data_IF_929174639074
#
_entry.id   IF_929174639074
#
_cell.length_a   1.000
_cell.length_b   1.000
_cell.length_c   1.000
_cell.angle_alpha   90.00
_cell.angle_beta   90.00
_cell.angle_gamma   90.00
#
_symmetry.space_group_name_H-M   'P 1'
#
loop_
_entity.id
_entity.type
_entity.pdbx_description
1 polymer ?
#
# COMPACT_ATOMS: atom_id res chain seq x y z
N UNK A 1 -3.00 -2.08 -10.69
CA UNK A 1 -2.63 -0.98 -11.67
C UNK A 1 -3.50 0.10 -11.02
N UNK A 2 -2.97 0.73 -9.88
CA UNK A 2 -4.36 1.49 -9.26
C UNK A 2 -3.58 3.12 -9.53
N UNK A 3 -3.98 3.85 -11.18
CA UNK A 3 -4.54 5.00 -11.22
C UNK A 3 -4.45 6.23 -10.15
N UNK A 4 -3.38 6.52 -9.58
CA UNK A 4 -3.95 7.96 -8.64
C UNK A 4 -3.88 9.25 -9.49
N UNK A 5 -5.05 9.80 -9.14
CA UNK A 5 -5.11 11.33 -9.50
C UNK A 5 -5.27 12.09 -8.66
N UNK A 6 -4.98 13.43 -8.65
CA UNK A 6 -5.45 14.43 -8.36
C UNK A 6 -7.22 15.58 -8.80
N UNK A 7 -8.14 15.74 -7.65
CA UNK A 7 -9.23 16.17 -8.28
C UNK A 7 -8.98 17.40 -8.47
N UNK A 8 -8.68 18.33 -9.35
CA UNK A 8 -9.84 19.40 -9.78
C UNK A 8 -11.46 19.46 -10.19
N UNK A 9 -11.29 18.20 -10.03
CA UNK A 9 -12.78 18.03 -10.43
C UNK A 9 -13.35 17.09 -10.02
N UNK A 10 -13.39 16.39 -8.87
CA UNK A 10 -14.17 15.54 -8.15
C UNK A 10 -15.87 16.42 -7.63
N UNK A 11 -16.40 15.42 -8.42
CA UNK A 11 -18.46 15.78 -7.61
C UNK A 11 -18.15 15.99 -6.61
N UNK A 12 -18.63 16.89 -5.67
CA UNK A 12 -18.41 16.63 -4.30
C UNK A 12 -19.21 15.62 -2.84
N UNK A 13 -19.94 14.70 -4.11
CA UNK A 13 -20.14 13.44 -4.18
C UNK A 13 -19.46 12.35 -3.72
N UNK A 14 -18.18 12.37 -4.25
CA UNK A 14 -17.11 11.85 -4.32
C UNK A 14 -16.46 11.60 -2.62
N UNK A 15 -16.14 10.30 -2.36
CA UNK A 15 -15.58 10.08 -1.02
C UNK A 15 -14.16 9.93 -1.20
N UNK A 16 -13.30 10.89 -0.96
CA UNK A 16 -11.98 10.59 -0.93
C UNK A 16 -11.30 9.22 -0.58
N UNK A 17 -10.06 8.38 -1.21
CA UNK A 17 -9.44 7.40 -0.95
C UNK A 17 -8.63 7.25 0.75
N UNK A 18 -8.97 6.21 1.48
CA UNK A 18 -8.32 5.89 2.35
C UNK A 18 -6.57 6.01 1.94
N UNK A 19 -5.22 6.38 2.70
CA UNK A 19 -3.97 6.48 2.49
C UNK A 19 -3.73 4.60 2.19
N UNK A 20 -4.20 4.23 3.16
CA UNK A 20 -4.03 2.56 3.56
C UNK A 20 -5.21 1.71 3.07
N UNK A 21 -5.13 0.65 2.91
CA UNK A 21 -6.49 -0.56 2.97
C UNK A 21 -6.36 -0.74 4.59
N UNK A 22 -7.63 -1.02 4.83
CA UNK A 22 -7.75 -1.43 6.35
C UNK A 22 -6.89 -2.30 6.90
N UNK A 23 -6.53 -3.54 5.65
CA UNK A 23 -5.19 -4.22 6.32
C UNK A 23 -4.19 -3.99 5.82
N UNK A 24 -3.66 -3.12 5.22
CA UNK A 24 -2.07 -2.54 5.38
C UNK A 24 -1.97 -1.31 6.36
N UNK A 25 -3.06 -0.75 6.78
CA UNK A 25 -3.46 -0.01 8.61
C UNK A 25 -3.19 -0.43 9.31
N UNK A 26 -3.45 -2.20 9.10
CA UNK A 26 -3.32 -2.95 10.50
C UNK A 26 -1.67 -3.40 10.60
N UNK A 27 -1.40 -3.79 9.10
CA UNK A 27 -0.27 -4.18 9.18
C UNK A 27 1.29 -2.90 9.61
N UNK A 28 1.02 -1.71 9.11
CA UNK A 28 1.50 -0.80 9.33
C UNK A 28 1.72 0.05 11.00
N UNK A 29 0.72 -0.16 11.29
CA UNK A 29 0.14 -0.19 12.90
C UNK A 29 1.67 -0.69 13.57
N UNK A 30 1.48 -2.01 13.36
CA UNK A 30 2.63 -2.57 14.28
C UNK A 30 4.16 -2.46 13.60
N UNK A 31 4.66 -2.34 12.86
CA UNK A 31 5.59 -1.83 12.66
C UNK A 31 5.98 -0.15 13.21
N UNK A 32 5.19 0.84 12.68
CA UNK A 32 5.14 2.04 13.45
C UNK A 32 5.51 2.00 14.62
N UNK A 33 4.88 1.91 15.80
CA UNK A 33 4.75 1.92 16.91
C UNK A 33 5.63 0.27 17.45
N UNK A 34 5.54 -0.68 16.82
CA UNK A 34 7.05 -1.77 16.99
C UNK A 34 7.95 -1.72 16.77
N UNK A 35 8.44 -0.63 15.75
CA UNK A 35 9.63 -1.05 15.51
C UNK A 35 10.24 0.56 15.00
N UNK A 36 9.58 1.52 14.71
CA UNK A 36 9.99 2.32 13.69
C UNK A 36 10.27 3.50 15.01
N UNK A 37 9.21 3.46 15.42
CA UNK A 37 8.66 4.56 16.96
C UNK A 37 8.42 4.07 17.58
N UNK A 38 9.21 3.05 18.93
CA UNK A 38 8.89 2.26 19.93
C UNK A 38 8.37 3.09 21.10
N UNK A 39 8.95 4.81 20.81
CA UNK A 39 8.53 5.43 22.27
C UNK A 39 7.52 6.23 22.37
N UNK A 40 6.20 5.98 20.77
CA UNK A 40 5.38 6.05 20.70
C UNK A 40 4.40 5.54 21.32
N UNK A 41 2.97 5.84 21.73
CA UNK A 41 1.84 5.10 22.18
C UNK A 41 1.44 3.70 21.39
N UNK A 42 0.96 3.10 20.91
CA UNK A 42 0.31 1.68 20.38
C UNK A 42 -1.13 2.37 20.02
N UNK A 43 -1.34 2.91 20.56
CA UNK A 43 -2.82 3.69 20.61
C UNK A 43 -3.46 4.81 20.07
N UNK A 44 -4.49 5.13 19.68
CA UNK A 44 -4.73 6.52 19.93
C UNK A 44 -4.66 7.11 17.88
N UNK A 45 -3.40 6.70 17.13
CA UNK A 45 -3.67 6.74 16.31
C UNK A 45 -4.74 5.41 14.90
N UNK A 46 -5.41 5.89 14.18
CA UNK A 46 -6.43 5.01 13.06
C UNK A 46 -5.54 5.04 11.64
N UNK A 47 -4.76 4.48 11.42
CA UNK A 47 -4.25 4.57 10.26
C UNK A 47 -4.86 4.35 8.74
N UNK A 48 -6.81 4.00 9.44
CA UNK A 48 -7.28 3.54 8.12
C UNK A 48 -8.05 4.45 7.82
N UNK A 49 -8.13 5.54 8.88
CA UNK A 49 -8.89 6.79 8.43
C UNK A 49 -8.06 8.12 7.64
N UNK A 50 -6.79 7.71 7.41
CA UNK A 50 -6.49 8.56 6.79
C UNK A 50 -6.15 8.92 5.36
N UNK A 51 -6.69 9.82 5.00
CA UNK A 51 -7.60 10.31 4.14
C UNK A 51 -6.90 11.09 3.20
N UNK A 52 -6.80 10.59 1.80
CA UNK A 52 -6.18 11.39 0.51
C UNK A 52 -6.84 12.46 0.32
N UNK A 53 -5.94 13.37 -1.26
CA UNK A 53 -6.86 14.36 -1.79
C UNK A 53 -7.00 13.49 -3.19
N UNK A 54 -6.84 12.39 -3.24
CA UNK A 54 -7.38 11.43 -4.30
C UNK A 54 -8.50 10.58 -4.53
N UNK A 55 -9.30 10.08 -5.97
CA UNK A 55 -10.40 9.06 -5.70
C UNK A 55 -10.32 8.77 -6.88
N UNK A 56 -10.96 6.98 -6.72
CA UNK A 56 -10.62 6.24 -7.69
C UNK A 56 -11.60 6.33 -8.75
N UNK A 57 -11.29 5.78 -9.98
CA UNK A 57 -12.09 5.58 -11.20
C UNK A 57 -12.33 7.32 -11.26
N UNK A 58 -11.72 7.94 -10.97
CA UNK A 58 -11.64 9.42 -11.45
C UNK A 58 -11.51 9.59 -12.66
N UNK A 59 -11.89 10.69 -13.64
CA UNK A 59 -11.92 10.63 -15.10
C UNK A 59 -10.33 11.15 -15.31
N UNK A 60 -10.09 10.80 -16.49
CA UNK A 60 -8.37 11.24 -16.52
C UNK A 60 -9.07 12.55 -17.35
N UNK A 61 -8.09 13.75 -17.11
CA UNK A 61 -8.34 14.98 -17.78
C UNK A 61 -7.80 14.98 -19.28
N UNK A 62 -8.70 15.32 -20.18
CA UNK A 62 -7.93 15.13 -21.96
C UNK A 62 -6.17 15.66 -22.07
N UNK A 63 -5.78 15.25 -23.12
CA UNK A 63 -4.34 15.91 -23.30
C UNK A 63 -3.26 14.92 -22.71
N UNK A 64 -2.00 15.42 -23.58
CA UNK A 64 -0.71 14.26 -23.07
C UNK A 64 0.05 15.42 -22.11
N UNK A 65 -0.06 14.69 -21.40
CA UNK A 65 0.87 14.79 -19.60
C UNK A 65 1.82 13.64 -19.57
N UNK A 66 3.07 14.84 -18.63
CA UNK A 66 4.56 14.25 -18.62
C UNK A 66 4.21 12.93 -17.38
N UNK A 67 4.79 11.79 -17.44
CA UNK A 67 4.93 10.53 -16.48
C UNK A 67 5.69 10.55 -15.85
N UNK A 68 5.65 9.99 -14.35
CA UNK A 68 6.72 9.63 -13.50
C UNK A 68 6.54 8.23 -12.64
N UNK A 69 7.23 7.67 -12.82
CA UNK A 69 7.37 6.25 -11.77
C UNK A 69 7.80 6.64 -10.87
N UNK A 70 7.37 6.41 -9.80
CA UNK A 70 7.49 6.52 -8.41
C UNK A 70 7.93 4.86 -7.64
N UNK A 71 8.99 5.05 -7.55
CA UNK A 71 9.56 3.53 -6.63
C UNK A 71 10.42 3.94 -5.26
N UNK A 72 9.42 3.62 -4.50
CA UNK A 72 9.92 3.64 -2.60
C UNK A 72 11.05 3.28 -3.20
N UNK A 73 11.89 3.00 -1.46
CA UNK A 73 12.75 2.22 -1.07
C UNK A 73 12.86 1.93 0.34
N UNK A 74 13.79 1.66 0.84
CA UNK A 74 14.04 0.70 2.45
C UNK A 74 12.79 0.24 2.88
N UNK A 75 12.43 -0.67 2.36
CA UNK A 75 11.04 -1.61 2.64
C UNK A 75 9.88 -0.70 2.79
N UNK A 76 9.69 0.24 2.18
CA UNK A 76 8.40 1.37 2.39
C UNK A 76 7.06 0.80 1.25
N UNK A 77 6.24 0.90 1.22
CA UNK A 77 4.72 0.81 0.32
C UNK A 77 4.61 1.88 -0.56
N UNK A 78 4.50 1.78 -1.15
CA UNK A 78 4.14 2.59 -2.14
C UNK A 78 2.79 4.15 -2.00
N UNK A 79 1.98 3.20 -0.65
CA UNK A 79 1.90 4.48 0.10
C UNK A 79 2.53 5.66 0.83
N UNK A 80 3.57 5.48 1.25
CA UNK A 80 4.27 6.14 1.90
C UNK A 80 4.50 7.77 0.82
N UNK A 81 4.42 7.16 -0.49
CA UNK A 81 4.68 8.36 -1.47
C UNK A 81 3.39 9.24 -1.72
N UNK A 82 2.58 8.96 -0.72
CA UNK A 82 1.14 9.70 -1.25
C UNK A 82 0.73 10.86 -1.54
N UNK A 83 1.58 11.88 -0.64
CA UNK A 83 1.13 13.14 -0.75
C UNK A 83 2.45 13.48 -1.93
N UNK A 84 3.38 13.18 -2.02
CA UNK A 84 4.24 13.48 -2.99
C UNK A 84 3.62 13.54 -4.84
N UNK A 85 2.97 11.96 -4.65
CA UNK A 85 2.49 11.92 -5.97
C UNK A 85 1.05 12.57 -6.31
N UNK A 86 0.09 13.00 -4.93
CA UNK A 86 -1.27 14.04 -5.35
C UNK A 86 -0.20 15.44 -5.63
N UNK A 87 0.65 16.00 -5.01
CA UNK A 87 1.20 17.22 -5.15
C UNK A 87 1.51 17.03 -6.86
N UNK A 88 2.31 16.38 -6.97
CA UNK A 88 2.67 15.93 -8.58
C UNK A 88 2.16 15.93 -9.77
N UNK A 89 0.74 15.52 -9.42
CA UNK A 89 -0.55 15.42 -10.09
C UNK A 89 -0.95 16.58 -10.14
N UNK A 90 -1.60 16.87 -9.22
CA UNK A 90 -2.09 18.22 -9.29
C UNK A 90 -1.76 19.15 -10.00
N UNK A 91 -0.26 19.31 -10.40
CA UNK A 91 0.57 20.00 -11.10
C UNK A 91 0.49 19.72 -12.34
N UNK A 92 0.16 18.33 -13.16
CA UNK A 92 0.86 18.23 -14.15
C UNK A 92 0.44 16.57 -14.71
N UNK A 93 1.17 16.40 -13.85
CA UNK A 93 1.63 14.76 -13.94
C UNK A 93 1.00 13.50 -14.00
N UNK A 94 0.98 12.42 -14.60
CA UNK A 94 0.71 11.15 -14.16
C UNK A 94 1.98 10.25 -13.31
N UNK A 95 1.14 10.22 -12.17
CA UNK A 95 2.06 9.53 -11.46
C UNK A 95 1.72 8.11 -11.34
N UNK A 96 3.21 7.37 -11.16
CA UNK A 96 2.78 5.65 -11.18
C UNK A 96 3.45 5.11 -9.97
N UNK A 97 3.15 4.99 -9.06
CA UNK A 97 3.53 4.79 -7.88
C UNK A 97 3.77 3.02 -7.78
N UNK A 98 5.12 2.31 -7.54
CA UNK A 98 4.82 0.74 -6.95
C UNK A 98 5.14 -0.01 -6.10
N UNK A 99 4.72 -1.34 -5.59
CA UNK A 99 5.44 -1.81 -4.78
C UNK A 99 6.45 -2.27 -5.12
N UNK A 100 7.95 -2.84 -4.62
CA UNK A 100 8.55 -4.64 -4.50
C UNK A 100 8.43 -5.57 -3.70
N UNK A 101 7.66 -6.57 -4.55
CA UNK A 101 6.98 -7.96 -3.64
C UNK A 101 7.84 -8.57 -3.10
N UNK A 102 8.03 -8.83 -2.05
CA UNK A 102 9.46 -9.37 -0.98
C UNK A 102 10.67 -8.35 -0.52
N UNK A 103 10.05 -7.28 -0.29
CA UNK A 103 11.46 -5.94 0.15
C UNK A 103 10.31 -5.40 0.75
N UNK A 104 8.73 -4.56 0.05
CA UNK A 104 8.22 -3.68 0.39
C UNK A 104 7.39 -4.46 2.24
N UNK A 105 7.10 -3.98 3.06
CA UNK A 105 6.55 -3.93 4.34
C UNK A 105 5.24 -4.93 3.95
N UNK A 106 4.56 -3.84 3.24
CA UNK A 106 3.37 -4.34 3.28
C UNK A 106 2.62 -4.29 1.09
N UNK A 107 2.44 -4.87 0.54
CA UNK A 107 1.89 -5.28 -0.89
C UNK A 107 0.27 -5.93 -0.83
N UNK A 108 -0.35 -4.25 -1.34
CA UNK A 108 -1.96 -4.81 -1.42
C UNK A 108 -2.54 -5.25 -2.51
N UNK A 109 -2.80 -6.40 -3.04
CA UNK A 109 -3.08 -7.04 -4.73
C UNK A 109 -4.78 -6.98 -4.60
N UNK A 110 -4.80 -6.34 -5.59
CA UNK A 110 -6.35 -6.50 -5.83
C UNK A 110 -6.67 -7.82 -6.24
N UNK A 111 -7.68 -8.50 -5.61
CA UNK A 111 -7.47 -10.05 -5.94
C UNK A 111 -8.90 -9.85 -6.63
N UNK A 112 -8.46 -9.61 -8.13
CA UNK A 112 -9.73 -9.65 -9.75
C UNK A 112 -10.84 -8.89 -9.21
N UNK A 113 -11.56 -7.39 -8.22
CA UNK A 113 -11.95 -6.90 -8.07
C UNK A 113 -11.58 -5.62 -7.45
N UNK A 114 -11.57 -4.64 -7.79
CA UNK A 114 -11.52 -3.23 -8.05
C UNK A 114 -11.46 -2.92 -6.00
N UNK A 115 -12.09 -3.54 -5.32
CA UNK A 115 -12.68 -3.13 -4.23
C UNK A 115 -12.00 -4.49 -3.34
N UNK A 116 -12.09 -6.08 -3.58
CA UNK A 116 -11.00 -6.52 -2.90
C UNK A 116 -9.59 -6.73 -2.90
N UNK A 117 -9.42 -6.35 -2.03
CA UNK A 117 -8.04 -6.11 -1.49
C UNK A 117 -7.37 -7.21 -0.49
N UNK A 118 -6.12 -7.76 -0.53
CA UNK A 118 -5.45 -8.92 0.22
C UNK A 118 -3.91 -8.01 -0.01
N UNK A 119 -3.57 -7.64 1.39
CA UNK A 119 -2.64 -7.05 1.79
C UNK A 119 -1.84 -8.10 2.40
N UNK A 120 -0.09 -8.83 1.53
CA UNK A 120 0.73 -9.74 2.12
C UNK A 120 1.72 -8.56 2.89
N UNK A 121 2.04 -8.97 4.25
CA UNK A 121 3.06 -8.56 5.09
C UNK A 121 4.74 -9.73 4.78
N UNK A 122 5.15 -9.00 4.33
CA UNK A 122 6.69 -8.98 4.46
C UNK A 122 7.88 -8.52 5.57
N UNK A 123 8.56 -9.69 6.05
CA UNK A 123 9.46 -9.71 7.43
C UNK A 123 8.57 -9.41 8.44
N UNK A 124 8.56 -10.38 9.74
CA UNK A 124 9.07 -11.62 10.33
C UNK A 124 8.88 -12.96 10.16
N UNK A 125 9.41 -13.65 9.26
CA UNK A 125 8.84 -15.07 9.29
C UNK A 125 10.57 -15.76 9.75
N UNK A 126 10.84 -15.43 10.92
CA UNK A 126 11.83 -16.78 11.88
C UNK A 126 10.46 -17.62 12.22
N UNK A 127 10.03 -18.35 11.58
CA UNK A 127 9.43 -19.72 11.52
C UNK A 127 10.04 -21.01 11.48
N UNK A 128 10.21 -22.19 12.07
CA UNK A 128 11.39 -22.73 11.86
C UNK A 128 10.91 -23.89 10.53
N UNK A 129 11.89 -24.53 9.63
CA UNK A 129 11.49 -24.82 8.17
C UNK A 129 10.47 -25.84 8.74
N UNK A 130 9.37 -26.26 8.17
CA UNK A 130 8.63 -27.85 8.29
C UNK A 130 9.64 -28.93 7.44
N UNK A 131 10.08 -29.66 8.98
CA UNK A 131 10.97 -30.36 8.63
C UNK A 131 9.75 -31.82 7.76
N UNK A 132 10.76 -31.78 6.44
CA UNK A 132 9.60 -32.51 5.52
C UNK A 132 9.78 -33.93 6.08
N UNK A 133 8.74 -34.38 6.27
CA UNK A 133 8.54 -35.76 6.86
C UNK A 133 9.16 -36.94 6.47
N UNK A 134 9.58 -37.43 7.11
CA UNK A 134 10.54 -38.95 7.23
C UNK A 134 9.54 -39.79 6.79
N UNK A 135 9.66 -40.14 5.49
CA UNK A 135 9.04 -41.35 4.56
C UNK A 135 9.21 -42.82 5.27
N UNK A 136 7.83 -43.24 6.31
CA UNK A 136 8.04 -44.79 6.92
C UNK A 136 9.09 -45.91 5.95
N UNK A 137 10.08 -46.16 6.40
CA UNK A 137 11.09 -47.20 5.73
C UNK A 137 10.30 -48.74 6.50
N UNK A 138 9.72 -49.08 5.37
CA UNK A 138 9.51 -50.92 5.97
C UNK A 138 10.61 -51.87 6.20
N UNK A 139 10.77 -51.72 7.15
CA UNK A 139 12.20 -52.94 7.53
C UNK A 139 11.54 -54.75 6.28
N UNK A 140 12.67 -55.65 6.94
CA UNK A 140 12.04 -56.73 5.84
C UNK A 140 11.27 -57.66 6.15
#
# INVERSE_FOLDING_TARGET
>A
MLGWRSARTADDSRQPLPQLSPVAADIFKGLDAGLLHPDLPVSGVDWATTMTHSYVDAPALPGRRPVLLYSPGGTDPRTIGTSLAEDLASDGYVVVTIDHPGETSEVDFALGRPSCHTAAAYGVRNSPTPTTGSSPTTPP
#
